data_IF_694555372221
#
_entry.id   IF_694555372221
#
_cell.length_a   1.000
_cell.length_b   1.000
_cell.length_c   1.000
_cell.angle_alpha   90.00
_cell.angle_beta   90.00
_cell.angle_gamma   90.00
#
_symmetry.space_group_name_H-M   'P 1'
#
loop_
_entity.id
_entity.type
_entity.pdbx_description
1 polymer ?
#
# COMPACT_ATOMS: atom_id res chain seq x y z
N UNK A 1 19.51 7.01 -14.86
CA UNK A 1 17.99 6.86 -15.01
C UNK A 1 17.17 5.24 -14.99
N UNK A 2 16.60 4.79 -13.89
CA UNK A 2 16.27 3.45 -14.51
C UNK A 2 15.33 3.36 -15.23
N UNK A 3 15.71 2.05 -15.77
CA UNK A 3 14.40 1.71 -17.25
C UNK A 3 13.88 0.38 -16.76
N UNK A 4 12.29 -0.09 -16.78
CA UNK A 4 11.85 -1.08 -16.87
C UNK A 4 11.41 -1.53 -18.38
N UNK A 5 11.84 -2.58 -18.79
CA UNK A 5 11.83 -3.44 -19.59
C UNK A 5 10.35 -4.10 -19.63
N UNK A 6 9.75 -4.73 -20.85
CA UNK A 6 8.55 -5.47 -20.43
C UNK A 6 8.40 -5.85 -21.68
N UNK A 7 8.41 -7.33 -21.68
CA UNK A 7 7.84 -8.23 -22.76
C UNK A 7 6.55 -8.82 -22.73
N UNK A 8 5.98 -8.47 -24.09
CA UNK A 8 4.42 -8.91 -24.28
C UNK A 8 4.34 -10.35 -24.73
N UNK A 9 3.06 -10.58 -24.92
CA UNK A 9 2.66 -11.39 -25.69
C UNK A 9 2.36 -13.17 -24.70
N UNK A 10 2.32 -12.87 -23.25
CA UNK A 10 1.94 -13.45 -22.31
C UNK A 10 0.38 -12.91 -21.37
N UNK A 11 -0.37 -13.56 -21.46
CA UNK A 11 -1.97 -13.70 -20.34
C UNK A 11 -1.53 -13.39 -19.51
N UNK A 12 -2.08 -12.54 -18.12
CA UNK A 12 -1.83 -12.83 -16.79
C UNK A 12 -2.43 -13.70 -16.35
N UNK A 13 -2.64 -15.06 -15.60
CA UNK A 13 -2.98 -16.08 -14.73
C UNK A 13 -2.41 -15.92 -13.53
N UNK A 14 -3.26 -16.17 -12.27
CA UNK A 14 -3.57 -16.33 -11.36
C UNK A 14 -3.67 -15.26 -10.46
N UNK A 15 -3.24 -15.00 -9.04
CA UNK A 15 -3.86 -13.70 -7.92
C UNK A 15 -2.59 -13.11 -7.38
N UNK A 16 -3.19 -11.68 -6.95
CA UNK A 16 -2.16 -11.35 -6.12
C UNK A 16 -2.92 -10.64 -5.00
N UNK A 17 -2.15 -10.21 -4.08
CA UNK A 17 -2.74 -9.27 -2.76
C UNK A 17 -2.14 -7.60 -3.09
N UNK A 18 -3.14 -6.55 -2.72
CA UNK A 18 -2.92 -5.75 -2.84
C UNK A 18 -3.01 -5.24 -1.56
N UNK A 19 -2.13 -3.83 -0.74
CA UNK A 19 -2.06 -3.41 0.21
C UNK A 19 -3.08 -2.16 0.42
N UNK A 20 -3.40 -1.50 1.47
CA UNK A 20 -4.25 -0.51 1.55
C UNK A 20 -4.12 0.77 1.19
N UNK A 21 -5.04 1.23 1.08
CA UNK A 21 -4.84 2.58 0.05
C UNK A 21 -3.90 4.06 0.51
N UNK A 22 -3.36 3.99 -0.36
CA UNK A 22 -2.39 5.23 0.74
C UNK A 22 -3.20 6.28 1.41
N UNK A 23 -4.13 6.96 0.15
CA UNK A 23 -4.81 7.78 0.53
C UNK A 23 -5.95 7.77 1.83
N UNK A 24 -6.13 6.25 2.27
CA UNK A 24 -6.64 6.83 3.27
C UNK A 24 -5.62 6.32 4.79
N UNK A 25 -4.91 5.58 4.87
CA UNK A 25 -3.73 5.50 5.60
C UNK A 25 -3.00 6.83 5.92
N UNK A 26 -2.81 7.44 5.15
CA UNK A 26 -2.25 9.05 5.34
C UNK A 26 -3.14 9.54 6.49
N UNK A 27 -4.06 10.26 6.40
CA UNK A 27 -5.04 10.78 7.33
C UNK A 27 -5.28 9.70 8.50
N UNK A 28 -5.51 8.60 8.37
CA UNK A 28 -5.41 7.94 9.48
C UNK A 28 -4.46 7.72 10.83
N UNK A 29 -2.99 7.61 9.75
CA UNK A 29 -1.88 8.07 10.69
C UNK A 29 -1.49 9.23 11.16
N UNK A 30 -2.40 10.49 11.01
CA UNK A 30 -2.51 11.86 11.35
C UNK A 30 -3.45 11.65 12.55
N UNK A 31 -4.88 10.51 12.51
CA UNK A 31 -5.35 11.08 13.28
C UNK A 31 -5.14 9.60 14.86
N UNK A 32 -3.94 8.97 14.88
CA UNK A 32 -3.86 8.61 15.82
C UNK A 32 -2.83 9.85 16.83
N UNK A 33 -2.37 10.48 16.80
CA UNK A 33 -2.21 11.74 17.52
C UNK A 33 -3.33 12.12 18.69
N UNK A 34 -4.53 11.29 18.36
CA UNK A 34 -5.63 11.72 18.91
C UNK A 34 -5.79 10.79 19.86
N UNK A 35 -5.31 9.96 19.96
CA UNK A 35 -5.45 8.66 20.46
C UNK A 35 -4.58 8.98 22.40
N UNK A 36 -5.31 8.30 23.60
CA UNK A 36 -4.74 8.15 24.34
C UNK A 36 -3.59 7.12 24.82
N UNK A 37 -3.38 6.12 23.54
CA UNK A 37 -2.65 5.09 23.82
C UNK A 37 -2.49 4.75 22.50
N UNK A 38 -1.36 3.15 22.56
CA UNK A 38 -0.85 3.03 20.95
C UNK A 38 -1.97 2.49 20.04
N UNK A 39 -1.63 2.82 19.19
CA UNK A 39 -2.38 2.70 17.60
C UNK A 39 -1.67 1.85 16.49
N UNK A 40 -2.80 0.18 16.48
CA UNK A 40 -1.74 -0.88 15.70
C UNK A 40 -2.22 -0.69 14.45
N UNK A 41 -2.10 -0.46 13.07
CA UNK A 41 -2.24 0.52 12.15
C UNK A 41 -1.82 -1.00 10.71
N UNK A 42 -2.70 -2.21 10.47
CA UNK A 42 -2.39 -2.91 9.15
C UNK A 42 -2.30 -2.73 7.98
N UNK A 43 -1.68 -3.71 7.23
CA UNK A 43 -1.98 -2.87 5.70
C UNK A 43 -2.05 -1.75 5.36
N UNK A 44 -0.63 -1.68 5.78
CA UNK A 44 -0.23 -0.19 4.94
C UNK A 44 0.70 -0.34 3.81
N UNK A 45 0.37 0.15 2.74
CA UNK A 45 1.39 0.25 1.60
C UNK A 45 2.66 0.61 1.60
N UNK A 46 3.79 0.10 1.28
CA UNK A 46 5.05 0.89 1.00
C UNK A 46 4.86 2.07 -0.01
N UNK A 47 5.29 3.25 0.84
CA UNK A 47 5.49 4.84 0.58
C UNK A 47 5.89 5.34 0.13
#
# INVERSE_FOLDING_TARGET
>A
MAKIIVEGGVPLNGEVWISGAKNAVLPILSATLLADGPCVIGNVPHL
#
